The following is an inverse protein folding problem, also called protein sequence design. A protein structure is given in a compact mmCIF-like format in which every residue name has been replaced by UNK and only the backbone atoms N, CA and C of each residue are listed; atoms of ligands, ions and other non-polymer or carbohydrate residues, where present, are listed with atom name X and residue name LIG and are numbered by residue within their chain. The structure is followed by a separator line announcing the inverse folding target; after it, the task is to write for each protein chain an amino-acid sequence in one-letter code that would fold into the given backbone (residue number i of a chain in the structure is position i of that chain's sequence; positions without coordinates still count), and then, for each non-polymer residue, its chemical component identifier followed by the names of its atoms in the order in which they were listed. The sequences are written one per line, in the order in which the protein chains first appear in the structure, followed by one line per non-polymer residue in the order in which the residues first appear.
data_IF_021438550174
#
_entry.id   IF_021438550174
#
_cell.length_a   1.000
_cell.length_b   1.000
_cell.length_c   1.000
_cell.angle_alpha   90.00
_cell.angle_beta   90.00
_cell.angle_gamma   90.00
#
_symmetry.space_group_name_H-M   'P 1'
#
loop_
_entity.id
_entity.type
_entity.pdbx_description
1 polymer ?
#
# COMPACT_ATOMS: atom_id res chain seq x y z
N UNK A 1 -20.43 32.00 4.01
CA UNK A 1 -19.62 31.73 4.56
C UNK A 1 -18.37 31.79 4.53
N UNK A 2 -17.55 32.76 4.97
CA UNK A 2 -16.35 32.94 4.33
C UNK A 2 -15.67 31.63 3.83
N UNK A 3 -14.44 32.72 3.21
CA UNK A 3 -13.13 31.95 2.85
C UNK A 3 -12.07 31.83 4.47
N UNK A 4 -11.98 30.68 4.57
CA UNK A 4 -11.24 30.23 5.89
C UNK A 4 -9.56 30.48 5.15
N UNK A 5 -9.29 31.18 5.76
CA UNK A 5 -7.94 31.68 5.95
C UNK A 5 -7.09 30.66 5.28
N UNK A 6 -6.58 30.50 4.23
CA UNK A 6 -5.44 29.36 4.01
C UNK A 6 -4.62 29.56 4.85
N UNK A 7 -4.47 28.63 6.09
CA UNK A 7 -2.96 28.51 6.80
C UNK A 7 -2.48 28.07 5.85
N UNK A 8 -1.42 28.75 6.14
CA UNK A 8 0.53 28.42 5.68
C UNK A 8 1.12 27.30 6.86
N UNK A 9 1.59 26.45 6.46
CA UNK A 9 2.27 25.22 6.90
C UNK A 9 3.49 26.16 7.15
N UNK A 10 4.58 26.28 8.66
CA UNK A 10 6.01 26.54 8.34
C UNK A 10 6.53 25.27 8.61
N UNK A 11 7.48 25.03 7.83
CA UNK A 11 8.37 23.77 7.66
C UNK A 11 9.73 23.99 7.66
N UNK A 12 10.64 23.42 8.34
CA UNK A 12 11.76 23.12 8.33
C UNK A 12 12.00 21.88 7.11
N UNK A 13 12.93 22.02 6.21
CA UNK A 13 13.75 21.50 4.97
C UNK A 13 14.90 20.97 5.43
N UNK A 14 15.64 19.41 5.33
CA UNK A 14 16.95 19.60 5.48
C UNK A 14 17.29 18.63 4.11
N UNK A 15 18.39 18.69 3.57
CA UNK A 15 19.03 18.06 2.37
C UNK A 15 18.54 16.45 2.48
N UNK A 16 18.53 15.81 3.60
CA UNK A 16 18.72 14.59 4.02
C UNK A 16 17.22 14.39 4.28
N UNK A 17 15.84 14.49 3.94
CA UNK A 17 14.52 14.50 3.53
C UNK A 17 13.96 15.07 2.47
N UNK A 18 13.09 13.67 1.84
CA UNK A 18 12.43 14.55 0.74
C UNK A 18 11.29 15.74 0.71
N UNK A 19 11.78 16.23 0.00
CA UNK A 19 11.26 17.65 -0.20
C UNK A 19 9.59 17.64 -0.54
N UNK A 20 8.94 18.30 -0.16
CA UNK A 20 7.34 17.90 -0.79
C UNK A 20 7.57 18.67 -2.43
N UNK A 21 7.70 17.71 -2.98
CA UNK A 21 7.64 18.25 -4.81
C UNK A 21 6.43 17.48 -5.22
N UNK A 22 6.00 17.98 -6.67
CA UNK A 22 4.69 17.54 -7.37
C UNK A 22 3.89 16.23 -6.63
N UNK A 23 4.81 14.93 -6.41
CA UNK A 23 4.19 13.69 -6.12
C UNK A 23 3.51 13.98 -4.85
N UNK A 24 4.17 14.69 -3.73
CA UNK A 24 3.29 15.08 -2.29
C UNK A 24 1.99 15.93 -2.84
N UNK A 25 2.08 16.69 -3.68
CA UNK A 25 0.74 17.30 -3.86
C UNK A 25 0.04 16.87 -4.42
N UNK A 26 0.28 16.57 -5.32
CA UNK A 26 -0.67 15.27 -6.22
C UNK A 26 -1.34 14.47 -5.29
N UNK A 27 -0.61 13.83 -4.47
CA UNK A 27 -1.38 12.95 -3.49
C UNK A 27 -2.30 13.52 -2.69
N UNK A 28 -1.80 15.18 -2.06
CA UNK A 28 -2.69 15.45 -1.42
C UNK A 28 -4.02 16.15 -1.91
N UNK A 29 -4.14 16.44 -3.18
CA UNK A 29 -5.06 16.72 -3.94
C UNK A 29 -5.87 15.46 -3.83
N UNK A 30 -5.48 14.32 -4.52
CA UNK A 30 -6.24 12.73 -4.55
C UNK A 30 -7.19 12.67 -2.79
N UNK A 31 -6.01 12.81 -1.69
CA UNK A 31 -6.97 13.19 -0.32
C UNK A 31 -8.37 14.13 -0.75
N UNK A 32 -8.24 15.36 -0.70
CA UNK A 32 -9.03 16.83 -0.88
C UNK A 32 -10.23 16.16 -1.66
N UNK A 33 -10.04 14.59 -2.65
CA UNK A 33 -11.32 14.69 -3.70
C UNK A 33 -12.23 13.69 -2.61
N UNK A 34 -11.75 13.28 -1.48
CA UNK A 34 -12.50 12.73 -0.67
C UNK A 34 -13.65 13.87 -0.15
N UNK A 35 -14.55 13.64 0.92
CA UNK A 35 -15.43 14.25 1.42
C UNK A 35 -15.00 14.70 2.77
N UNK A 36 -15.56 15.87 3.20
CA UNK A 36 -14.75 17.06 4.67
C UNK A 36 -14.69 15.32 5.59
N UNK A 37 -15.49 14.86 5.71
CA UNK A 37 -15.73 13.45 7.13
C UNK A 37 -14.89 12.06 7.11
N UNK A 38 -13.81 12.39 5.94
CA UNK A 38 -13.14 10.71 5.46
C UNK A 38 -12.57 10.44 6.12
N UNK A 39 -11.84 11.59 7.12
CA UNK A 39 -10.71 11.41 7.80
C UNK A 39 -11.46 12.00 9.83
N UNK A 40 -12.22 12.60 9.36
CA UNK A 40 -12.60 13.04 11.38
C UNK A 40 -12.85 11.57 12.02
N UNK A 41 -12.53 11.87 12.79
CA UNK A 41 -12.80 11.31 14.23
C UNK A 41 -12.05 10.10 14.08
N UNK A 42 -11.52 9.82 13.19
CA UNK A 42 -10.40 8.67 12.14
C UNK A 42 -9.02 8.47 13.07
N UNK A 43 -8.34 6.86 13.53
CA UNK A 43 -7.07 6.68 13.24
C UNK A 43 -6.66 6.88 12.21
N UNK A 44 -5.70 7.31 11.81
CA UNK A 44 -4.74 7.47 10.38
C UNK A 44 -3.50 6.89 10.93
N UNK A 45 -2.82 6.43 9.61
CA UNK A 45 -1.42 6.21 9.23
C UNK A 45 -1.15 6.80 8.19
N UNK A 46 0.16 7.47 8.87
CA UNK A 46 0.43 7.98 7.27
C UNK A 46 1.98 7.02 6.97
N UNK A 47 2.10 6.51 5.54
CA UNK A 47 3.85 5.66 5.40
C UNK A 47 4.46 6.61 4.25
N UNK A 48 5.80 6.42 4.94
CA UNK A 48 6.78 7.89 4.42
C UNK A 48 6.16 9.04 4.88
N UNK A 49 6.83 9.49 5.90
CA UNK A 49 5.81 10.99 6.24
C UNK A 49 6.60 12.04 6.29
N UNK A 50 7.74 11.54 5.87
CA UNK A 50 9.03 12.77 5.31
C UNK A 50 9.02 13.25 6.41
N UNK A 51 8.62 14.93 6.25
CA UNK A 51 9.01 15.85 6.85
C UNK A 51 7.51 16.35 7.77
N UNK A 52 6.57 15.30 7.47
CA UNK A 52 5.62 15.56 8.40
C UNK A 52 4.39 16.51 8.20
N UNK A 53 4.61 16.79 6.74
CA UNK A 53 4.01 18.07 5.97
C UNK A 53 2.44 17.63 5.86
N UNK A 54 1.96 16.36 5.26
CA UNK A 54 0.86 15.64 5.53
C UNK A 54 0.09 15.12 6.43
N UNK A 55 0.95 14.44 7.45
CA UNK A 55 0.43 14.53 8.77
C UNK A 55 -0.32 15.84 9.18
N UNK A 56 0.32 16.61 9.49
CA UNK A 56 0.05 17.68 9.93
C UNK A 56 -1.21 18.26 9.36
N UNK A 57 -1.32 18.62 7.73
CA UNK A 57 -1.98 19.45 7.22
C UNK A 57 -3.60 18.38 6.94
N UNK A 58 -3.60 16.76 7.56
CA UNK A 58 -4.66 15.98 7.80
C UNK A 58 -5.27 16.61 9.02
N UNK A 59 -4.36 16.66 10.34
CA UNK A 59 -5.11 17.38 11.53
C UNK A 59 -5.58 18.20 11.02
N UNK A 60 -4.51 19.21 10.70
CA UNK A 60 -5.41 21.25 10.74
C UNK A 60 -7.00 20.92 9.68
N UNK A 61 -6.64 20.03 8.79
CA UNK A 61 -8.13 20.15 7.91
C UNK A 61 -9.33 19.38 8.31
N UNK A 62 -9.21 18.00 8.80
CA UNK A 62 -10.36 17.37 9.18
C UNK A 62 -10.36 16.51 10.82
N UNK A 63 -9.44 17.34 11.49
CA UNK A 63 -9.99 16.54 12.80
C UNK A 63 -10.05 15.14 13.17
N UNK A 64 -8.67 14.83 12.66
CA UNK A 64 -8.68 12.97 12.64
C UNK A 64 -8.41 12.71 14.26
N UNK A 65 -8.93 11.83 15.23
CA UNK A 65 -8.82 11.33 16.39
C UNK A 65 -7.24 10.74 16.26
N UNK A 66 -6.43 10.35 15.78
CA UNK A 66 -5.28 10.52 15.68
C UNK A 66 -4.56 10.26 14.47
N UNK A 67 -3.37 10.67 14.30
CA UNK A 67 -2.39 10.70 12.78
C UNK A 67 -1.12 10.43 13.07
N UNK A 68 -0.65 8.87 12.93
CA UNK A 68 0.69 8.46 13.11
C UNK A 68 1.04 8.52 11.74
N UNK A 69 2.22 9.38 12.10
CA UNK A 69 2.94 9.70 10.25
C UNK A 69 4.41 8.70 11.07
N UNK A 70 5.06 7.48 9.55
CA UNK A 70 5.50 6.41 10.26
C UNK A 70 6.87 6.64 9.04
N UNK A 71 7.56 6.66 9.08
CA UNK A 71 8.75 6.86 8.61
C UNK A 71 10.04 5.98 8.83
N UNK A 72 10.67 4.92 7.93
CA UNK A 72 12.27 4.29 8.20
C UNK A 72 13.24 5.02 8.68
N UNK A 73 13.31 6.94 7.97
CA UNK A 73 14.38 7.55 8.05
C UNK A 73 14.52 7.96 9.76
N UNK A 74 15.27 7.72 10.19
CA UNK A 74 14.70 8.79 12.18
C UNK A 74 15.17 9.62 11.84
N UNK A 75 15.84 10.73 10.98
CA UNK A 75 15.91 11.91 10.95
C UNK A 75 14.97 12.59 10.11
N UNK A 76 13.60 12.12 9.13
CA UNK A 76 13.09 12.79 8.85
C UNK A 76 11.55 12.34 10.56
N UNK A 77 11.67 11.71 10.90
CA UNK A 77 10.83 11.62 12.53
C UNK A 77 11.20 12.75 13.27
N UNK A 78 12.57 13.01 13.44
CA UNK A 78 13.03 13.89 14.12
C UNK A 78 12.65 15.63 13.18
N UNK A 79 12.36 15.62 12.31
CA UNK A 79 12.55 17.01 11.18
C UNK A 79 10.97 17.33 12.00
N UNK A 80 10.04 15.84 11.42
CA UNK A 80 8.29 15.63 11.53
C UNK A 80 7.91 16.34 12.94
N UNK A 81 8.50 15.53 13.91
CA UNK A 81 8.38 16.39 15.53
C UNK A 81 8.52 17.86 15.26
N UNK A 82 9.52 18.57 14.94
CA UNK A 82 10.07 19.93 14.69
C UNK A 82 8.83 20.83 13.97
N UNK A 83 8.81 20.15 12.94
CA UNK A 83 7.39 20.48 12.08
C UNK A 83 5.80 20.94 13.18
N UNK A 84 5.75 19.38 13.86
CA UNK A 84 4.42 19.61 14.45
C UNK A 84 4.90 20.78 15.14
N UNK A 85 5.75 20.78 16.29
CA UNK A 85 6.04 22.09 17.23
C UNK A 85 5.86 23.42 16.33
N UNK A 86 6.77 23.99 15.28
CA UNK A 86 6.27 24.84 14.45
C UNK A 86 4.87 25.32 14.15
N UNK A 87 3.85 24.40 14.36
CA UNK A 87 2.62 24.95 13.83
C UNK A 87 1.32 24.47 14.82
N UNK A 88 2.14 23.74 15.90
CA UNK A 88 1.36 23.83 17.41
C UNK A 88 1.01 24.66 18.08
N UNK A 89 2.18 25.90 17.89
CA UNK A 89 2.57 26.57 18.73
C UNK A 89 2.38 27.80 18.04
N UNK A 90 1.80 29.12 19.21
CA UNK A 90 1.88 30.36 18.18
C UNK A 90 2.82 31.15 18.56
N UNK A 91 3.66 32.40 18.06
CA UNK A 91 4.39 33.92 18.47
C UNK A 91 4.85 33.66 19.88
N UNK A 92 4.18 33.47 20.87
CA UNK A 92 4.06 33.38 22.37
C UNK A 92 4.54 32.04 22.76
N UNK A 93 4.62 30.87 21.89
CA UNK A 93 4.94 29.31 22.24
C UNK A 93 3.60 29.06 23.04
N UNK A 94 2.74 29.37 23.29
CA UNK A 94 1.41 28.44 23.65
C UNK A 94 0.98 27.90 22.60
N UNK A 95 -0.36 26.94 23.00
CA UNK A 95 -0.57 25.60 22.19
C UNK A 95 -1.71 26.66 21.26
N UNK A 96 -2.27 26.19 20.32
CA UNK A 96 -2.89 26.31 19.24
C UNK A 96 -4.09 25.16 19.44
N UNK A 97 -5.22 25.86 19.47
CA UNK A 97 -6.18 24.97 20.11
C UNK A 97 -7.49 25.49 18.59
N UNK A 98 -8.14 23.97 18.23
CA UNK A 98 -9.00 23.91 17.32
C UNK A 98 -10.14 23.79 18.02
N UNK A 99 -11.30 24.11 16.90
CA UNK A 99 -12.66 23.90 17.61
C UNK A 99 -13.19 22.76 18.39
N UNK A 100 -12.51 21.76 18.75
CA UNK A 100 -12.84 20.96 19.76
C UNK A 100 -12.00 20.94 20.51
N UNK A 101 -11.44 21.86 20.97
CA UNK A 101 -10.43 21.93 22.27
C UNK A 101 -9.29 21.15 22.05
N UNK A 102 -8.66 21.19 21.47
CA UNK A 102 -7.53 19.84 20.99
C UNK A 102 -6.52 20.80 20.18
N UNK A 103 -5.23 20.32 20.19
CA UNK A 103 -3.56 20.61 19.85
C UNK A 103 -3.81 20.03 18.74
N UNK A 104 -2.67 20.27 17.82
CA UNK A 104 -1.49 19.43 16.80
C UNK A 104 -0.96 18.43 17.24
N UNK A 105 -0.70 18.40 19.17
CA UNK A 105 0.35 17.79 19.43
C UNK A 105 -0.63 16.79 20.07
N UNK A 106 -2.02 16.99 20.35
CA UNK A 106 -3.10 15.96 20.78
C UNK A 106 -3.18 14.87 20.08
N UNK A 107 -3.26 15.39 18.30
CA UNK A 107 -3.84 15.01 17.36
C UNK A 107 -3.01 13.69 16.55
N UNK A 108 -1.20 14.46 16.41
CA UNK A 108 -0.57 13.84 15.79
C UNK A 108 0.91 12.93 16.11
N UNK A 109 1.29 12.19 16.23
CA UNK A 109 2.75 11.35 16.83
C UNK A 109 3.31 10.71 15.83
N UNK A 110 4.84 10.93 15.51
CA UNK A 110 5.97 10.63 14.49
C UNK A 110 7.02 9.47 15.15
N UNK A 111 6.87 8.33 14.13
CA UNK A 111 7.32 7.47 14.54
C UNK A 111 8.25 6.57 13.84
N UNK A 112 9.68 6.31 14.04
CA UNK A 112 9.91 5.53 13.15
C UNK A 112 9.78 3.79 12.83
N UNK A 113 9.09 3.61 11.88
CA UNK A 113 8.62 2.47 11.50
C UNK A 113 9.10 1.76 10.29
N UNK A 114 9.52 0.71 9.87
CA UNK A 114 9.63 -0.02 8.77
C UNK A 114 7.47 -0.47 8.58
N UNK A 115 7.54 0.49 7.26
CA UNK A 115 5.70 0.57 6.79
C UNK A 115 4.96 0.63 8.53
N UNK A 116 4.01 -0.63 8.79
CA UNK A 116 3.23 -0.67 9.43
C UNK A 116 3.46 -1.28 10.77
N UNK A 117 5.04 -1.36 10.82
CA UNK A 117 5.17 -2.72 12.38
C UNK A 117 5.15 -1.85 13.63
N UNK A 118 5.11 -0.30 13.41
CA UNK A 118 5.01 0.72 14.71
C UNK A 118 3.31 0.04 14.97
N UNK A 119 2.67 0.39 13.93
CA UNK A 119 1.12 -0.36 14.70
C UNK A 119 0.86 -1.39 14.92
N UNK A 120 1.51 -2.47 14.38
CA UNK A 120 1.16 -4.09 14.26
C UNK A 120 1.93 -4.40 15.96
N UNK A 121 3.24 -3.63 16.35
CA UNK A 121 3.80 -4.02 17.31
C UNK A 121 3.08 -3.36 18.64
N UNK A 122 2.21 -2.20 18.52
CA UNK A 122 1.63 -1.54 19.08
C UNK A 122 -0.21 -1.79 19.24
N UNK A 123 -0.80 -3.01 18.37
CA UNK A 123 -1.94 -3.56 18.46
C UNK A 123 -2.92 -2.33 18.00
N UNK A 124 -2.34 -1.36 17.27
CA UNK A 124 -3.62 0.00 17.05
C UNK A 124 -4.04 -0.74 15.46
N UNK A 125 -5.13 -0.47 15.73
CA UNK A 125 -6.02 -0.81 14.73
C UNK A 125 -6.74 0.54 13.68
N UNK A 126 -6.28 0.27 12.03
CA UNK A 126 -6.67 1.94 11.59
C UNK A 126 -8.04 2.21 11.01
N UNK A 127 -8.57 3.31 10.71
CA UNK A 127 -9.35 3.40 9.86
C UNK A 127 -9.36 4.18 8.66
N UNK A 128 -7.60 4.45 8.09
CA UNK A 128 -7.11 4.98 7.47
C UNK A 128 -5.94 4.91 7.36
N UNK A 129 -5.15 4.26 6.12
CA UNK A 129 -3.84 4.32 5.52
C UNK A 129 -3.97 4.83 4.15
N UNK A 130 -2.57 5.81 4.88
CA UNK A 130 -2.50 7.26 3.38
C UNK A 130 -0.76 6.93 2.89
N UNK A 131 -0.63 6.76 2.10
CA UNK A 131 0.93 6.67 1.78
C UNK A 131 1.07 6.98 -0.24
N UNK A 132 2.06 8.06 0.51
CA UNK A 132 2.94 8.40 -1.02
C UNK A 132 4.47 7.68 -0.75
N UNK A 133 4.50 6.66 -1.01
CA UNK A 133 6.38 5.95 -0.87
C UNK A 133 7.13 5.64 -2.18
N UNK A 134 8.16 5.75 -1.59
CA UNK A 134 8.69 5.23 -2.85
C UNK A 134 8.67 4.25 -4.05
N UNK A 135 8.90 4.02 -5.25
CA UNK A 135 8.39 3.43 -6.04
C UNK A 135 9.86 3.24 -7.46
N UNK A 136 10.73 2.60 -6.82
CA UNK A 136 12.38 2.42 -7.47
C UNK A 136 12.26 1.22 -8.18
N UNK A 137 12.37 1.46 -9.44
CA UNK A 137 12.89 -0.55 -10.32
C UNK A 137 14.12 -0.66 -9.66
N UNK A 138 14.57 -1.85 -8.96
CA UNK A 138 15.86 -2.48 -8.85
C UNK A 138 16.12 -3.49 -9.18
N UNK A 139 17.29 -3.11 -10.61
CA UNK A 139 17.54 -3.66 -11.07
C UNK A 139 18.65 -4.87 -11.22
N UNK A 140 19.09 -4.92 -9.99
CA UNK A 140 20.63 -5.46 -9.44
C UNK A 140 20.06 -6.01 -8.15
N UNK A 141 20.40 -7.64 -7.83
CA UNK A 141 20.33 -8.36 -6.91
C UNK A 141 21.93 -7.93 -5.72
N UNK A 142 22.60 -7.68 -6.56
CA UNK A 142 24.07 -7.95 -5.95
C UNK A 142 24.48 -6.77 -5.21
N UNK A 143 23.47 -5.68 -5.01
CA UNK A 143 23.94 -4.26 -4.45
C UNK A 143 23.36 -4.53 -3.35
N UNK A 144 22.34 -5.48 -2.31
CA UNK A 144 21.64 -5.25 -1.46
C UNK A 144 22.60 -5.84 -0.25
N UNK A 145 24.16 -5.89 -0.48
CA UNK A 145 25.05 -6.47 1.06
C UNK A 145 25.72 -5.39 1.16
N UNK A 146 25.94 -4.37 0.70
CA UNK A 146 26.69 -3.21 1.11
C UNK A 146 25.74 -1.78 1.95
N UNK A 147 24.79 -2.40 2.67
CA UNK A 147 23.49 -0.99 2.32
C UNK A 147 23.92 -0.64 3.76
N UNK A 148 25.03 -1.04 4.87
CA UNK A 148 24.87 -0.61 6.23
C UNK A 148 26.39 -0.08 6.39
N UNK A 149 26.80 1.19 6.15
CA UNK A 149 27.62 1.51 6.27
C UNK A 149 27.20 3.02 5.82
N UNK A 150 28.01 3.81 7.32
CA UNK A 150 27.56 5.27 6.95
C UNK A 150 28.33 6.24 6.43
N UNK A 151 27.60 7.49 5.80
CA UNK A 151 28.27 8.35 6.00
C UNK A 151 27.46 9.56 4.55
N UNK A 152 27.29 10.69 4.91
CA UNK A 152 26.27 11.68 4.03
C UNK A 152 26.54 12.38 2.92
N UNK A 153 25.96 11.62 1.98
CA UNK A 153 25.58 11.79 0.30
C UNK A 153 24.14 12.08 0.05
N UNK A 154 24.15 12.74 -0.85
CA UNK A 154 22.84 12.47 -1.41
C UNK A 154 23.00 11.07 -2.05
N UNK A 155 23.98 10.54 -2.29
CA UNK A 155 23.43 8.59 -2.53
C UNK A 155 22.70 7.64 -0.99
N UNK A 156 23.44 8.85 -0.33
CA UNK A 156 21.93 7.62 1.07
C UNK A 156 20.94 8.10 1.22
N UNK A 157 20.26 9.15 0.51
CA UNK A 157 18.58 9.67 0.14
C UNK A 157 18.39 8.79 -0.89
N UNK A 158 18.77 9.12 -1.99
CA UNK A 158 18.70 8.07 -3.22
C UNK A 158 18.99 6.25 -2.71
N UNK A 159 19.91 6.28 -1.90
CA UNK A 159 19.87 4.74 -1.01
C UNK A 159 18.46 4.54 -0.29
N UNK A 160 18.13 5.48 0.45
CA UNK A 160 16.95 5.50 1.49
C UNK A 160 15.08 5.36 -0.07
N UNK A 161 15.11 6.35 -1.04
CA UNK A 161 14.33 6.36 -1.90
C UNK A 161 14.79 4.49 -2.75
N UNK A 162 15.79 4.38 -2.69
CA UNK A 162 15.77 2.60 -3.17
C UNK A 162 15.75 1.70 -1.80
N UNK A 163 15.23 1.93 -0.86
CA UNK A 163 14.57 1.01 0.15
C UNK A 163 13.52 0.30 -0.91
N UNK A 164 13.70 -0.79 -2.00
CA UNK A 164 13.12 -1.96 -2.09
C UNK A 164 14.16 -2.74 -2.62
N UNK A 165 14.57 -3.26 -0.88
CA UNK A 165 15.11 -4.86 -1.15
C UNK A 165 13.82 -5.27 -1.98
N UNK A 166 14.34 -6.69 -2.55
CA UNK A 166 13.47 -7.45 -3.11
C UNK A 166 12.22 -7.66 -1.95
N UNK A 167 10.78 -7.56 -2.22
CA UNK A 167 9.78 -7.66 -1.14
C UNK A 167 9.65 -9.48 -1.27
N UNK A 168 9.94 -10.08 -2.22
CA UNK A 168 9.43 -10.89 -2.83
C UNK A 168 7.90 -11.02 -3.57
N UNK A 169 7.93 -10.06 -4.16
CA UNK A 169 6.30 -9.42 -4.73
C UNK A 169 6.92 -9.93 -6.43
N UNK A 170 5.46 -10.10 -7.16
CA UNK A 170 5.53 -10.29 -9.08
C UNK A 170 5.68 -8.58 -9.07
N UNK A 171 5.27 -7.88 -8.38
CA UNK A 171 5.55 -6.17 -8.25
C UNK A 171 6.55 -5.58 -7.91
N UNK A 172 8.19 -6.32 -7.67
CA UNK A 172 9.06 -6.06 -7.33
C UNK A 172 9.50 -5.48 -8.77
N UNK A 173 9.40 -6.41 -9.60
CA UNK A 173 9.59 -5.85 -11.34
C UNK A 173 9.75 -4.71 -11.78
N UNK A 174 8.38 -4.15 -11.05
CA UNK A 174 7.85 -2.79 -11.67
C UNK A 174 8.40 -1.78 -10.80
N UNK A 175 8.77 -1.98 -9.79
CA UNK A 175 8.91 -1.33 -8.51
C UNK A 175 7.69 -0.98 -7.79
N UNK A 176 7.03 -1.69 -7.26
CA UNK A 176 5.97 -1.88 -6.87
C UNK A 176 5.77 -2.61 -5.62
N UNK A 177 6.79 -3.13 -5.26
CA UNK A 177 7.22 -4.55 -4.00
C UNK A 177 6.89 -3.56 -2.90
N UNK A 178 7.22 -2.58 -2.73
CA UNK A 178 7.13 -1.75 -1.18
C UNK A 178 5.31 -1.44 -0.80
N UNK A 179 4.93 -0.97 -2.12
CA UNK A 179 3.58 -1.13 -2.03
C UNK A 179 2.65 -2.37 -1.41
N UNK A 180 3.17 -3.14 -2.42
CA UNK A 180 2.69 -4.57 -2.24
C UNK A 180 2.74 -4.78 -0.59
N UNK A 181 3.76 -4.51 -0.15
CA UNK A 181 4.16 -5.58 0.84
C UNK A 181 2.97 -4.16 2.09
N UNK A 182 3.29 -2.84 1.79
CA UNK A 182 2.46 -1.99 2.18
C UNK A 182 1.22 -2.35 2.29
N UNK A 183 0.50 -2.93 1.41
CA UNK A 183 -1.32 -2.90 1.49
C UNK A 183 -1.21 -4.50 1.80
N UNK A 184 -0.62 -5.44 2.06
CA UNK A 184 -0.66 -6.66 2.51
C UNK A 184 -0.55 -6.23 4.50
N UNK A 185 0.36 -5.88 4.73
CA UNK A 185 0.37 -5.17 5.81
C UNK A 185 -0.63 -4.75 6.43
N UNK A 186 -1.23 -3.47 5.80
CA UNK A 186 -2.67 -2.72 5.51
C UNK A 186 -3.51 -3.76 5.81
N UNK A 187 -3.67 -5.09 4.98
CA UNK A 187 -4.72 -6.14 5.35
C UNK A 187 -4.80 -6.20 7.11
N UNK A 188 -3.86 -6.40 7.78
CA UNK A 188 -3.73 -7.22 8.75
C UNK A 188 -3.97 -6.26 10.20
N UNK A 189 -4.14 -4.62 9.68
CA UNK A 189 -3.99 -3.33 11.01
C UNK A 189 -5.13 -3.06 10.38
N UNK A 190 -6.28 -2.57 9.24
CA UNK A 190 -6.99 -1.70 8.95
C UNK A 190 -8.13 -2.51 9.62
N UNK A 191 -9.15 -1.33 10.24
CA UNK A 191 -10.58 -1.90 10.11
C UNK A 191 -11.05 -2.52 9.35
N UNK A 192 -12.51 -3.14 9.24
CA UNK A 192 -13.21 -3.87 8.33
C UNK A 192 -13.93 -2.74 7.53
N UNK A 193 -14.34 -1.52 8.09
CA UNK A 193 -14.88 -0.43 7.43
C UNK A 193 -13.41 0.71 6.75
N UNK A 194 -12.41 0.17 7.02
CA UNK A 194 -11.30 1.15 6.68
C UNK A 194 -10.95 1.32 5.18
N UNK A 195 -10.26 2.55 4.76
CA UNK A 195 -9.80 3.06 3.73
C UNK A 195 -8.73 3.27 3.69
N UNK A 196 -7.85 2.64 2.70
CA UNK A 196 -6.03 2.75 2.39
C UNK A 196 -6.74 3.82 1.09
N UNK A 197 -5.84 4.66 1.26
CA UNK A 197 -5.38 5.80 -0.22
C UNK A 197 -3.48 5.59 -0.64
N UNK A 198 -3.49 5.36 -1.70
CA UNK A 198 -1.87 5.24 -2.28
C UNK A 198 -1.90 5.94 -3.31
N UNK A 199 -0.43 6.51 -3.53
CA UNK A 199 0.40 7.62 -4.64
C UNK A 199 0.58 6.49 -5.49
N UNK A 200 0.37 6.46 -6.78
CA UNK A 200 0.71 5.48 -7.81
C UNK A 200 1.24 6.30 -8.90
N UNK A 201 3.11 6.08 -9.58
CA UNK A 201 3.31 6.00 -10.32
C UNK A 201 3.42 5.23 -11.44
N UNK A 202 2.66 5.60 -12.61
CA UNK A 202 2.11 4.94 -13.75
C UNK A 202 2.80 4.89 -14.83
N UNK A 203 4.09 4.55 -14.80
CA UNK A 203 5.33 4.22 -15.71
C UNK A 203 4.71 2.85 -15.78
N UNK A 204 4.65 1.64 -15.40
CA UNK A 204 4.63 0.33 -15.06
C UNK A 204 3.10 -0.09 -16.05
N UNK A 205 2.12 1.05 -16.01
CA UNK A 205 0.77 0.73 -16.96
C UNK A 205 -0.17 0.76 -15.75
N UNK A 206 -1.07 1.57 -15.83
CA UNK A 206 -2.25 1.80 -15.16
C UNK A 206 -2.76 0.29 -15.14
N UNK A 207 -2.94 -0.49 -16.18
CA UNK A 207 -3.47 -2.35 -15.34
C UNK A 207 -2.20 -2.87 -14.49
N UNK A 208 -1.22 -2.55 -14.65
CA UNK A 208 -0.50 -2.81 -13.28
C UNK A 208 -0.29 -2.14 -12.02
N UNK A 209 -1.08 -1.03 -11.70
CA UNK A 209 -0.93 -0.17 -10.84
C UNK A 209 -2.28 -0.95 -10.34
N UNK A 210 -3.34 -0.97 -10.86
CA UNK A 210 -4.71 -1.42 -10.74
C UNK A 210 -4.63 -2.70 -10.20
N UNK A 211 -4.18 -3.95 -10.61
CA UNK A 211 -4.12 -4.98 -10.70
C UNK A 211 -2.93 -5.51 -9.17
N UNK A 212 -2.05 -4.86 -8.65
CA UNK A 212 -1.86 -4.28 -7.02
C UNK A 212 -2.84 -4.60 -6.13
N UNK A 213 -3.84 -3.97 -6.39
CA UNK A 213 -4.74 -3.65 -5.63
C UNK A 213 -6.16 -4.50 -5.94
N UNK A 214 -6.30 -5.16 -6.76
CA UNK A 214 -7.03 -6.00 -6.97
C UNK A 214 -6.88 -7.32 -6.97
N UNK A 215 -5.98 -7.87 -7.07
CA UNK A 215 -5.66 -9.30 -6.94
C UNK A 215 -5.69 -9.34 -5.00
N UNK A 216 -5.59 -8.28 -4.73
CA UNK A 216 -5.18 -8.84 -2.69
C UNK A 216 -6.55 -8.35 -2.06
N UNK A 217 -7.77 -8.47 -3.06
CA UNK A 217 -9.20 -8.90 -2.69
C UNK A 217 -9.79 -6.92 -2.14
N UNK A 218 -8.89 -5.91 -2.83
CA UNK A 218 -9.44 -4.47 -2.79
C UNK A 218 -10.65 -4.12 -3.95
N UNK A 219 -11.67 -3.70 -3.40
CA UNK A 219 -12.36 -2.58 -4.38
C UNK A 219 -11.38 -1.17 -4.76
N UNK A 220 -10.98 -0.45 -5.44
CA UNK A 220 -10.08 0.38 -6.35
C UNK A 220 -11.38 0.91 -6.89
N UNK A 221 -10.80 3.02 -6.30
CA UNK A 221 -11.68 3.77 -6.74
C UNK A 221 -10.38 4.96 -7.76
N UNK A 222 -10.38 5.86 -8.68
CA UNK A 222 -9.32 6.54 -9.01
C UNK A 222 -9.53 7.73 -8.68
N UNK A 223 -9.20 8.31 -7.67
CA UNK A 223 -9.66 9.48 -7.01
C UNK A 223 -9.17 10.63 -7.89
N UNK A 224 -8.01 10.58 -7.95
CA UNK A 224 -6.71 11.81 -8.82
C UNK A 224 -5.75 11.26 -10.18
N UNK A 225 -5.67 12.03 -10.37
CA UNK A 225 -4.55 11.57 -11.75
C UNK A 225 -3.73 12.80 -12.08
N UNK A 226 -2.77 13.01 -12.37
CA UNK A 226 -2.24 14.13 -13.24
C UNK A 226 -1.04 13.44 -13.97
N UNK A 227 -0.45 14.61 -14.69
CA UNK A 227 0.99 14.39 -15.63
C UNK A 227 1.63 14.53 -14.83
N UNK A 228 3.40 14.49 -14.34
CA UNK A 228 4.22 14.86 -14.17
C UNK A 228 5.70 14.95 -14.82
N UNK A 229 6.49 16.08 -14.90
CA UNK A 229 7.65 15.66 -15.68
C UNK A 229 8.33 14.94 -15.43
N UNK A 230 9.29 13.99 -16.25
CA UNK A 230 10.14 12.91 -15.59
C UNK A 230 11.29 13.86 -15.26
N UNK A 231 12.18 13.18 -14.29
CA UNK A 231 13.56 14.01 -13.75
C UNK A 231 14.75 14.04 -14.83
N UNK A 232 15.17 15.07 -15.18
CA UNK A 232 15.78 14.97 -15.94
C UNK A 232 16.95 13.54 -15.71
N UNK A 233 17.12 13.34 -14.51
CA UNK A 233 18.58 12.59 -14.53
C UNK A 233 18.34 11.26 -13.51
N UNK A 234 16.70 10.79 -14.00
CA UNK A 234 16.11 9.84 -14.02
C UNK A 234 16.48 8.81 -14.83
N UNK A 235 17.25 7.90 -14.91
CA UNK A 235 17.69 6.80 -15.98
C UNK A 235 16.40 6.01 -16.35
N UNK A 236 16.07 5.60 -17.07
CA UNK A 236 14.82 4.89 -17.95
C UNK A 236 15.65 3.88 -18.72
N UNK A 237 16.87 3.52 -18.84
CA UNK A 237 17.54 2.57 -19.80
C UNK A 237 16.83 1.21 -19.26
N UNK A 238 17.08 0.52 -18.30
CA UNK A 238 16.73 -0.25 -17.53
C UNK A 238 14.91 -1.07 -18.16
N UNK A 239 14.15 -0.11 -18.03
CA UNK A 239 12.68 -0.42 -18.64
C UNK A 239 13.08 -0.64 -19.88
N UNK A 240 13.97 0.35 -21.03
CA UNK A 240 13.77 -0.42 -22.07
C UNK A 240 14.58 -1.37 -22.57
N UNK A 241 15.17 -2.14 -21.63
CA UNK A 241 15.79 -3.59 -21.39
C UNK A 241 14.59 -4.63 -21.03
N UNK A 242 13.56 -4.16 -20.15
CA UNK A 242 12.70 -4.78 -19.89
C UNK A 242 11.70 -4.72 -20.86
N UNK A 243 11.57 -3.91 -21.53
CA UNK A 243 10.70 -4.18 -22.81
C UNK A 243 10.99 -4.99 -24.17
N UNK A 244 12.34 -4.98 -24.21
CA UNK A 244 13.23 -5.77 -25.37
C UNK A 244 12.89 -7.52 -25.16
N UNK A 245 13.39 -7.89 -23.58
CA UNK A 245 12.80 -9.27 -22.82
C UNK A 245 12.04 -9.84 -22.73
N UNK A 246 10.86 -8.61 -23.10
CA UNK A 246 9.17 -9.42 -22.17
C UNK A 246 8.28 -8.67 -23.22
N UNK A 247 6.92 -8.75 -23.03
CA UNK A 247 6.16 -8.27 -23.54
C UNK A 247 5.14 -7.16 -22.89
N UNK A 248 5.60 -7.00 -21.70
CA UNK A 248 5.11 -5.64 -20.78
C UNK A 248 5.67 -4.54 -21.88
N UNK A 249 4.71 -3.22 -21.57
CA UNK A 249 5.20 -2.11 -21.76
C UNK A 249 4.73 -0.94 -21.01
N UNK A 250 5.86 -0.66 -20.76
CA UNK A 250 5.92 0.95 -19.83
C UNK A 250 5.01 2.29 -20.65
N UNK A 251 4.23 3.12 -19.93
CA UNK A 251 3.48 4.37 -20.10
C UNK A 251 3.88 5.75 -19.84
N UNK A 252 4.91 5.92 -21.49
CA UNK A 252 5.21 7.36 -20.82
C UNK A 252 4.61 8.34 -21.58
N UNK A 253 4.84 10.08 -21.81
CA UNK A 253 3.59 10.74 -22.27
C UNK A 253 4.97 11.67 -22.82
N UNK A 254 4.94 12.29 -24.34
CA UNK A 254 6.00 12.90 -25.47
C UNK A 254 6.25 14.60 -24.56
N UNK A 255 4.61 14.92 -23.72
CA UNK A 255 4.76 16.12 -23.05
C UNK A 255 3.50 16.29 -21.87
N UNK A 256 3.16 16.70 -21.48
CA UNK A 256 2.33 16.94 -20.14
C UNK A 256 0.77 16.94 -20.85
N UNK A 257 0.39 17.39 -21.90
CA UNK A 257 -0.88 17.30 -23.19
C UNK A 257 -1.05 15.90 -23.78
N UNK A 258 -0.35 15.51 -23.95
CA UNK A 258 -0.67 14.35 -25.01
C UNK A 258 -1.17 13.23 -24.54
N UNK A 259 -2.34 12.79 -24.76
CA UNK A 259 -3.06 11.61 -24.35
C UNK A 259 -2.92 10.67 -24.46
N UNK A 260 -2.03 10.03 -25.29
CA UNK A 260 -1.76 8.65 -25.73
C UNK A 260 -0.30 8.42 -25.19
N UNK A 261 -0.09 7.26 -24.51
CA UNK A 261 1.01 7.19 -24.14
C UNK A 261 2.04 6.31 -25.24
N UNK A 262 3.18 6.42 -24.58
CA UNK A 262 4.22 5.73 -25.80
C UNK A 262 4.81 4.94 -25.02
N UNK A 263 6.05 3.70 -25.38
CA UNK A 263 6.38 2.59 -24.41
C UNK A 263 7.79 2.94 -24.40
N UNK A 264 8.78 3.31 -23.19
CA UNK A 264 9.89 2.87 -22.83
C UNK A 264 10.93 3.54 -23.90
N UNK A 265 10.97 2.76 -24.74
CA UNK A 265 12.21 2.53 -25.98
C UNK A 265 11.63 3.63 -27.05
N UNK A 266 10.23 3.91 -27.03
CA UNK A 266 9.87 5.57 -27.96
C UNK A 266 10.15 6.10 -26.95
N UNK A 267 10.11 6.24 -25.78
CA UNK A 267 10.09 7.41 -24.95
C UNK A 267 11.71 8.25 -24.63
N UNK A 268 12.52 6.50 -24.40
CA UNK A 268 13.69 6.77 -24.35
C UNK A 268 14.61 7.78 -25.75
N UNK A 269 14.03 7.33 -27.06
CA UNK A 269 15.00 7.60 -27.91
C UNK A 269 14.12 8.71 -28.51
N UNK A 270 13.34 9.70 -27.81
CA UNK A 270 12.63 10.96 -27.72
C UNK A 270 13.61 12.09 -26.69
N UNK A 271 13.89 11.37 -25.59
CA UNK A 271 14.70 11.89 -24.59
C UNK A 271 16.15 12.14 -25.17
N UNK A 272 17.05 11.25 -25.85
CA UNK A 272 17.70 11.44 -26.61
C UNK A 272 18.53 12.47 -27.78
N UNK A 273 16.84 12.55 -28.04
CA UNK A 273 16.87 13.63 -29.11
C UNK A 273 16.19 14.81 -28.70
N UNK A 274 16.49 15.44 -27.48
CA UNK A 274 16.48 16.54 -27.00
C UNK A 274 14.88 16.61 -25.96
N UNK A 275 13.92 15.72 -26.34
CA UNK A 275 12.00 16.07 -25.94
C UNK A 275 12.70 15.91 -24.58
N UNK A 276 11.22 16.34 -23.44
CA UNK A 276 11.41 15.61 -22.55
C UNK A 276 9.76 15.08 -22.32
N UNK A 277 10.03 14.42 -21.67
CA UNK A 277 9.03 12.97 -21.44
C UNK A 277 8.45 13.25 -19.94
N UNK A 278 6.84 12.82 -19.57
CA UNK A 278 6.30 12.75 -18.60
C UNK A 278 5.69 11.61 -17.98
N UNK A 279 4.93 11.08 -16.99
CA UNK A 279 4.42 10.00 -16.44
C UNK A 279 2.98 10.56 -15.99
N UNK A 280 2.15 9.67 -15.96
CA UNK A 280 1.02 9.72 -15.33
C UNK A 280 1.27 9.63 -13.53
N UNK A 281 0.63 10.29 -12.97
CA UNK A 281 0.70 9.97 -11.41
C UNK A 281 -0.62 9.87 -10.66
N UNK A 282 -1.41 8.95 -10.55
CA UNK A 282 -2.72 8.78 -9.76
C UNK A 282 -2.75 8.22 -8.33
N UNK A 283 -3.85 8.50 -7.92
CA UNK A 283 -4.25 8.23 -6.52
C UNK A 283 -5.43 7.40 -6.54
N UNK A 284 -5.40 6.04 -5.68
CA UNK A 284 -6.24 5.37 -5.23
C UNK A 284 -6.66 5.18 -4.02
N UNK A 285 -7.96 5.42 -4.16
CA UNK A 285 -8.55 4.87 -2.69
C UNK A 285 -8.97 3.35 -2.61
N UNK A 286 -8.70 2.33 -1.61
CA UNK A 286 -8.70 0.81 -1.82
C UNK A 286 -9.77 0.57 -0.39
N UNK A 287 -10.93 -0.11 -0.72
CA UNK A 287 -11.65 -0.77 -0.15
C UNK A 287 -11.76 -2.32 0.65
N UNK A 288 -11.37 -3.33 1.12
CA UNK A 288 -11.52 -4.65 1.15
C UNK A 288 -13.32 -5.04 0.93
N UNK A 289 -13.03 -6.27 0.02
CA UNK A 289 -14.55 -6.02 -0.90
C UNK A 289 -14.80 -6.84 0.39
N UNK A 290 -14.68 -8.44 1.24
CA UNK A 290 -15.21 -8.81 2.14
C UNK A 290 -14.36 -9.08 2.99
N UNK A 291 -14.15 -7.53 4.37
CA UNK A 291 -12.99 -7.28 5.31
C UNK A 291 -12.45 -8.94 5.97
N UNK A 292 -13.77 -9.05 6.67
CA UNK A 292 -13.23 -10.47 7.47
C UNK A 292 -12.64 -12.07 6.75
N UNK A 293 -13.24 -11.98 5.58
CA UNK A 293 -12.95 -13.01 5.07
C UNK A 293 -10.79 -12.50 4.37
N UNK A 294 -11.35 -11.86 3.66
CA UNK A 294 -9.72 -11.47 2.64
C UNK A 294 -8.86 -11.50 3.92
N UNK A 295 -8.73 -10.77 5.42
CA UNK A 295 -8.48 -10.99 6.44
C UNK A 295 -8.11 -12.44 6.55
N UNK A 296 -8.66 -12.95 7.00
CA UNK A 296 -8.60 -14.80 7.58
C UNK A 296 -7.78 -15.43 6.09
N UNK A 297 -7.82 -14.77 4.73
CA UNK A 297 -6.95 -15.50 3.53
C UNK A 297 -5.48 -15.27 3.96
N UNK A 298 -5.26 -13.81 4.25
CA UNK A 298 -3.97 -13.49 4.56
C UNK A 298 -3.32 -13.78 5.43
N UNK A 299 -4.33 -14.09 6.83
CA UNK A 299 -3.48 -14.28 7.96
C UNK A 299 -3.11 -15.53 7.75
N UNK A 300 -3.86 -16.69 7.58
CA UNK A 300 -3.30 -18.39 6.85
C UNK A 300 -2.24 -18.58 6.44
N UNK A 301 -2.02 -17.40 4.97
CA UNK A 301 -0.86 -17.42 4.36
C UNK A 301 0.40 -16.94 4.84
N UNK A 302 0.19 -16.20 5.89
CA UNK A 302 1.44 -15.78 6.80
C UNK A 302 2.93 -16.51 7.09
N UNK A 303 1.28 -17.87 7.47
CA UNK A 303 2.53 -19.54 7.99
C UNK A 303 3.18 -20.47 7.08
N UNK A 304 4.21 -19.57 5.88
CA UNK A 304 5.07 -20.56 5.71
C UNK A 304 4.38 -20.59 4.22
N UNK A 305 3.04 -20.58 3.33
CA UNK A 305 2.91 -19.99 2.13
C UNK A 305 3.28 -19.08 1.41
N UNK A 306 4.49 -18.91 1.05
CA UNK A 306 5.00 -18.05 0.05
C UNK A 306 5.15 -17.97 -1.06
N UNK A 307 4.97 -19.22 -1.49
CA UNK A 307 4.83 -19.54 -3.15
C UNK A 307 3.04 -19.13 -3.71
N UNK A 308 1.86 -20.15 -2.48
CA UNK A 308 0.21 -19.19 -3.13
C UNK A 308 0.38 -17.96 -2.32
N UNK A 309 1.40 -17.38 -1.70
CA UNK A 309 0.74 -15.95 -1.53
C UNK A 309 0.82 -15.08 -2.50
N UNK A 310 2.27 -15.46 -3.45
CA UNK A 310 2.48 -15.14 -4.86
C UNK A 310 1.87 -15.41 -6.05
N UNK A 311 0.96 -16.01 -5.48
CA UNK A 311 0.25 -16.43 -6.76
C UNK A 311 -1.16 -16.41 -6.55
N UNK A 312 -2.07 -15.92 -5.58
CA UNK A 312 -3.01 -15.65 -5.09
C UNK A 312 -3.36 -14.27 -5.76
N UNK A 313 -4.40 -14.49 -6.66
CA UNK A 313 -5.01 -13.60 -7.44
C UNK A 313 -6.46 -13.55 -6.94
N UNK A 314 -7.06 -12.36 -5.95
CA UNK A 314 -8.69 -12.00 -5.94
C UNK A 314 -9.00 -11.21 -6.70
N UNK A 315 -8.69 -10.98 -8.15
CA UNK A 315 -9.30 -10.12 -9.04
C UNK A 315 -10.10 -10.73 -9.76
N UNK A 316 -11.71 -9.95 -9.68
CA UNK A 316 -12.75 -10.47 -10.13
C UNK A 316 -13.19 -9.61 -11.23
N UNK A 317 -13.67 -9.90 -12.45
CA UNK A 317 -14.51 -9.09 -13.48
C UNK A 317 -15.76 -9.17 -12.53
N UNK A 318 -16.63 -10.01 -12.18
CA UNK A 318 -17.75 -10.11 -11.78
C UNK A 318 -17.65 -10.26 -10.23
N UNK A 319 -18.62 -9.21 -9.30
CA UNK A 319 -19.04 -9.35 -8.19
C UNK A 319 -19.33 -10.32 -7.56
N UNK A 320 -20.42 -11.05 -8.75
CA UNK A 320 -21.03 -12.10 -8.00
C UNK A 320 -20.10 -13.79 -7.95
N UNK A 321 -18.81 -13.55 -8.47
CA UNK A 321 -18.27 -14.27 -8.52
C UNK A 321 -17.46 -14.37 -7.07
N UNK A 322 -16.58 -13.22 -7.05
CA UNK A 322 -15.88 -12.56 -5.54
C UNK A 322 -16.78 -13.03 -4.55
N UNK A 323 -18.09 -12.70 -4.51
CA UNK A 323 -19.28 -12.98 -3.69
C UNK A 323 -19.24 -14.87 -3.23
N UNK A 324 -18.74 -14.99 -4.19
CA UNK A 324 -18.63 -17.02 -3.80
C UNK A 324 -17.81 -17.45 -3.66
N UNK A 325 -16.10 -16.77 -4.26
CA UNK A 325 -15.24 -17.57 -4.45
C UNK A 325 -14.10 -16.90 -2.56
N UNK A 326 -14.60 -15.60 -2.74
CA UNK A 326 -13.52 -15.18 -1.43
C UNK A 326 -13.98 -15.78 -0.02
N UNK A 327 -15.70 -16.31 0.08
CA UNK A 327 -15.74 -17.07 1.52
C UNK A 327 -15.36 -18.24 1.55
N UNK A 328 -15.68 -18.87 0.19
CA UNK A 328 -15.08 -20.49 -0.41
C UNK A 328 -13.35 -20.76 0.25
N UNK A 329 -12.70 -19.44 -0.14
CA UNK A 329 -11.35 -19.89 0.46
C UNK A 329 -11.07 -19.20 1.71
N UNK A 330 -11.66 -18.38 2.38
CA UNK A 330 -12.07 -17.86 3.60
C UNK A 330 -12.00 -19.33 4.96
N UNK A 331 -13.37 -19.63 4.12
CA UNK A 331 -13.57 -21.09 4.68
C UNK A 331 -12.51 -22.71 4.87
N UNK A 332 -12.04 -22.51 3.43
CA UNK A 332 -10.59 -23.23 3.03
C UNK A 332 -9.56 -23.01 3.93
N UNK A 333 -9.36 -21.94 4.13
CA UNK A 333 -8.36 -21.32 5.15
C UNK A 333 -8.48 -21.61 6.60
N UNK A 334 -9.40 -21.56 6.83
CA UNK A 334 -10.11 -21.76 8.22
C UNK A 334 -9.62 -23.40 8.61
N UNK A 335 -10.38 -23.90 7.14
CA UNK A 335 -10.61 -25.41 7.53
C UNK A 335 -9.07 -26.61 7.68
N UNK A 336 -8.32 -25.75 6.60
CA UNK A 336 -6.91 -26.37 6.83
C UNK A 336 -6.09 -25.75 7.70
N UNK A 337 -6.38 -24.88 8.72
CA UNK A 337 -5.94 -24.31 10.11
C UNK A 337 -6.47 -25.04 11.04
N UNK A 338 -7.16 -25.43 11.25
CA UNK A 338 -8.13 -26.33 12.12
C UNK A 338 -7.41 -27.41 12.05
N UNK A 339 -7.92 -28.27 11.12
CA UNK A 339 -7.65 -29.82 10.86
C UNK A 339 -6.19 -29.90 9.67
N UNK A 340 -5.57 -30.43 11.11
CA UNK A 340 -3.91 -30.72 10.92
C UNK A 340 -3.95 -32.62 10.59
N UNK A 341 -5.19 -32.82 10.22
CA UNK A 341 -5.02 -33.97 10.06
C UNK A 341 -5.20 -34.35 8.36
N UNK A 342 -4.75 -34.69 7.70
CA UNK A 342 -5.00 -35.32 6.08
C UNK A 342 -6.40 -35.18 5.82
N UNK A 343 -6.45 -33.91 4.56
CA UNK A 343 -8.20 -34.19 4.31
C UNK A 343 -8.53 -34.97 3.66
N UNK A 344 -7.17 -35.62 2.89
CA UNK A 344 -7.47 -36.47 1.69
C UNK A 344 -7.80 -37.86 2.94
N UNK A 345 -9.40 -38.65 2.41
CA UNK A 345 -9.84 -39.41 2.85
C UNK A 345 -9.33 -40.85 2.22
N UNK A 346 -9.11 -41.97 3.54
CA UNK A 346 -8.29 -42.81 3.10
C UNK A 346 -8.95 -43.20 1.45
N UNK A 347 -8.04 -43.94 0.66
CA UNK A 347 -8.79 -44.67 -0.49
C UNK A 347 -10.16 -45.53 -0.75
N UNK A 348 -10.08 -45.86 1.03
CA UNK A 348 -11.68 -46.11 1.29
C UNK A 348 -12.33 -45.62 1.26
N UNK A 349 -12.80 -43.96 1.22
CA UNK A 349 -13.73 -43.02 1.44
C UNK A 349 -13.56 -42.55 3.27
N UNK A 350 -14.51 -41.97 3.00
CA UNK A 350 -14.80 -41.34 4.53
C UNK A 350 -15.62 -42.32 5.60
N UNK A 351 -14.59 -42.24 6.36
CA UNK A 351 -15.04 -43.05 7.82
C UNK A 351 -16.48 -43.44 8.06
N UNK A 352 -16.71 -41.94 8.18
CA UNK A 352 -18.27 -41.60 9.09
C UNK A 352 -19.52 -42.07 7.99
N UNK A 353 -19.35 -42.00 6.53
CA UNK A 353 -19.98 -42.03 5.54
C UNK A 353 -20.18 -43.89 5.63
N UNK A 354 -19.13 -44.56 5.81
CA UNK A 354 -19.01 -45.92 5.56
C UNK A 354 -19.64 -46.16 6.53
N UNK A 355 -19.55 -45.65 8.19
CA UNK A 355 -20.37 -46.34 9.24
C UNK A 355 -21.94 -46.22 8.99
N UNK A 356 -22.28 -44.92 8.30
CA UNK A 356 -23.98 -44.62 8.33
C UNK A 356 -24.28 -45.90 7.42
N UNK A 357 -23.45 -46.14 6.10
CA UNK A 357 -23.73 -47.38 5.45
C UNK A 357 -23.78 -48.72 5.45
N UNK A 358 -22.92 -48.65 6.54
CA UNK A 358 -23.11 -50.13 7.03
C UNK A 358 -23.84 -49.90 8.12
N UNK A 359 -24.11 -49.12 9.04
CA UNK A 359 -24.90 -49.21 10.45
C UNK A 359 -26.69 -49.21 9.26
N UNK A 360 -27.06 -48.80 8.33
CA UNK A 360 -28.47 -48.83 7.32
C UNK A 360 -28.08 -50.19 6.98
N UNK A 361 -27.01 -50.90 6.14
CA UNK A 361 -26.89 -51.99 5.53
C UNK A 361 -27.80 -53.13 7.04
N UNK A 362 -27.05 -52.92 8.40
CA UNK A 362 -27.35 -53.98 9.41
C UNK A 362 -28.66 -53.31 9.79
N UNK A 363 -28.92 -52.32 10.24
CA UNK A 363 -30.11 -51.95 10.85
C UNK A 363 -31.88 -52.65 9.84
N UNK A 364 -31.31 -52.37 8.47
CA UNK A 364 -32.45 -52.22 7.54
C UNK A 364 -32.38 -53.50 6.77
N UNK A 365 -31.31 -54.51 6.29
CA UNK A 365 -31.35 -55.08 5.46
C UNK A 365 -30.74 -56.51 6.53
N UNK A 366 -30.50 -56.52 7.79
CA UNK A 366 -29.49 -57.19 8.51
C UNK A 366 -28.28 -57.87 7.96
N UNK A 367 -27.30 -57.00 6.50
CA UNK A 367 -26.48 -57.28 5.73
C UNK A 367 -25.32 -56.82 6.91
N UNK A 368 -24.74 -57.95 8.16
CA UNK A 368 -23.46 -57.59 9.01
C UNK A 368 -22.34 -56.85 8.17
N UNK A 369 -22.06 -56.00 7.88
CA UNK A 369 -21.64 -54.93 6.89
C UNK A 369 -20.26 -54.74 7.62
N UNK A 370 -19.07 -54.90 8.17
CA UNK A 370 -18.18 -54.00 8.72
C UNK A 370 -17.95 -53.13 8.09
N UNK A 371 -17.39 -51.52 8.57
CA UNK A 371 -16.73 -50.08 7.91
C UNK A 371 -15.77 -50.21 7.41
N UNK A 372 -14.46 -51.45 7.16
CA UNK A 372 -13.33 -51.62 7.12
C UNK A 372 -13.14 -51.87 5.58
#
# INVERSE_FOLDING_TARGET
LGFQQRKKLTMMEIPSIFIPEDWSFTFYEGLNRHPDSIFRDKTVAELGCGNGWISIALAEKWCPSKVYGLDINPRAIKIAWINLYLNALDDDGLPIYDAEGKTLLDRVEFYESDLLSYCRDNKIELDRIVGCIPQILNPNPEAMSKIVTENSSEEFLYSLSNYCALQGFVEDQFGLGLIARAVEEGISVIKPSGLMVFNMGGRPGQGVCERLFLRRGFRINKLWQTKIMQAADTDISALVEIEKNSRHRFEFFMDLVGDQPVCARTAWAYMKSGGRISHALSVYSCQLRQPNQVKKIFEFLKDGFHEVSSSLDLSFDDDSVADEKIPFLAYLASFLQENTSNPCEPPAGCLNFRNLVAGFMKSYHHIPLTPD
#
